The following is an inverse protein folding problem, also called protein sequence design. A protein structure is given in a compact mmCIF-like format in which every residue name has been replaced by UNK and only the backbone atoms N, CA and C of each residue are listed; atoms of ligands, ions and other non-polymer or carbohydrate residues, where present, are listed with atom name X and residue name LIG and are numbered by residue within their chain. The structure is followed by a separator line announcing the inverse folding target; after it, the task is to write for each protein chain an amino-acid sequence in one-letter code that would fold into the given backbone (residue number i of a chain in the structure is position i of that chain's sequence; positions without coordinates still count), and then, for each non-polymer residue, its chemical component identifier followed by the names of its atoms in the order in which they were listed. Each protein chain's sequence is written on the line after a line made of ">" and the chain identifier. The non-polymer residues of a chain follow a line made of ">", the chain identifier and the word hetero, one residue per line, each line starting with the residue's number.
data_IF_167564187604
#
_entry.id   IF_167564187604
#
_cell.length_a   1.000
_cell.length_b   1.000
_cell.length_c   1.000
_cell.angle_alpha   90.00
_cell.angle_beta   90.00
_cell.angle_gamma   90.00
#
_symmetry.space_group_name_H-M   'P 1'
#
loop_
_entity.id
_entity.type
_entity.pdbx_description
1 polymer ?
#
# COMPACT_ATOMS: atom_id res chain seq x y z
N UNK A 1 1.53 8.08 -2.25
CA UNK A 1 2.50 7.04 -2.96
C UNK A 1 3.45 6.13 -2.23
N UNK A 2 4.18 4.98 -2.38
CA UNK A 2 4.64 4.15 -1.75
C UNK A 2 6.71 4.34 -1.90
N UNK A 3 6.88 4.41 -0.49
CA UNK A 3 8.26 4.61 -1.12
C UNK A 3 9.14 3.12 -0.69
N UNK A 4 8.72 2.12 -0.62
CA UNK A 4 9.56 1.44 -0.80
C UNK A 4 9.70 0.53 -1.91
N UNK A 5 10.26 -0.58 -2.74
CA UNK A 5 9.84 -1.08 -3.71
C UNK A 5 9.27 -2.29 -3.58
N UNK A 6 8.03 -2.27 -4.03
CA UNK A 6 6.58 -3.16 -4.19
C UNK A 6 6.35 -4.00 -4.92
N UNK A 7 5.83 -5.05 -5.06
CA UNK A 7 4.97 -5.83 -6.43
C UNK A 7 3.74 -6.25 -5.90
N UNK A 8 2.48 -6.43 -7.14
CA UNK A 8 1.59 -6.60 -6.94
C UNK A 8 1.30 -8.25 -6.87
N UNK A 9 0.52 -8.96 -6.23
CA UNK A 9 0.09 -10.48 -6.64
C UNK A 9 -1.15 -10.92 -5.66
N UNK A 10 -1.84 -11.93 -5.83
CA UNK A 10 -2.95 -12.20 -5.31
C UNK A 10 -3.07 -12.66 -3.50
N UNK A 11 -3.56 -12.06 -2.77
CA UNK A 11 -3.71 -11.58 -1.21
C UNK A 11 -4.40 -13.32 -1.33
N UNK A 12 -3.86 -13.67 -0.14
CA UNK A 12 -4.66 -14.87 0.62
C UNK A 12 -6.20 -14.50 1.41
N UNK A 13 -6.23 -13.16 1.64
CA UNK A 13 -7.35 -12.39 2.33
C UNK A 13 -8.42 -12.55 1.31
N UNK A 14 -8.19 -10.96 0.17
CA UNK A 14 -8.96 -10.94 -0.74
C UNK A 14 -7.92 -10.59 -1.82
N UNK A 15 -8.93 -10.52 -2.74
CA UNK A 15 -7.87 -9.82 -4.11
C UNK A 15 -6.63 -9.63 -4.42
N UNK A 16 -6.42 -8.29 -4.54
CA UNK A 16 -4.31 -8.36 -4.67
C UNK A 16 -4.23 -7.36 -3.55
N UNK A 17 -2.71 -8.70 -3.27
CA UNK A 17 -2.51 -7.51 -2.35
C UNK A 17 -1.10 -6.71 -2.85
N UNK A 18 -0.27 -5.96 -1.87
CA UNK A 18 0.84 -5.29 -2.23
C UNK A 18 1.75 -5.48 -0.93
N UNK A 19 3.11 -6.17 -2.13
CA UNK A 19 4.03 -7.13 -0.95
C UNK A 19 5.50 -6.48 -0.97
N UNK A 20 6.25 -6.21 0.02
CA UNK A 20 7.41 -5.87 0.12
C UNK A 20 8.65 -6.86 -0.62
N UNK A 21 9.05 -6.06 -2.30
CA UNK A 21 10.20 -7.00 -2.78
C UNK A 21 11.49 -7.14 -2.21
N UNK A 22 11.67 -6.45 -1.14
CA UNK A 22 12.92 -7.01 0.00
C UNK A 22 12.89 -6.47 1.33
N UNK A 23 13.71 -7.06 1.73
CA UNK A 23 13.88 -7.10 3.60
C UNK A 23 13.66 -5.18 4.04
N UNK A 24 12.37 -5.12 4.85
CA UNK A 24 12.66 -3.59 5.20
C UNK A 24 12.90 -3.38 6.36
N UNK A 25 14.03 -3.16 6.85
CA UNK A 25 14.38 -2.60 8.32
C UNK A 25 12.93 -2.08 9.25
N UNK A 26 13.15 -2.47 10.52
CA UNK A 26 12.53 -1.50 11.42
C UNK A 26 12.51 0.02 11.36
N UNK A 27 10.99 0.73 11.02
CA UNK A 27 11.26 1.94 11.48
C UNK A 27 11.12 2.78 10.09
N UNK A 28 11.32 1.58 9.16
CA UNK A 28 11.39 2.30 7.33
C UNK A 28 10.03 3.11 7.18
N UNK A 29 9.74 3.96 6.70
CA UNK A 29 8.77 4.70 6.38
C UNK A 29 8.42 4.37 4.94
N UNK A 30 7.30 3.78 4.87
CA UNK A 30 6.57 2.37 3.99
C UNK A 30 5.86 3.52 3.06
N UNK A 31 4.79 4.16 3.98
CA UNK A 31 3.83 4.98 2.57
C UNK A 31 4.06 6.09 3.95
N UNK A 32 3.32 7.36 3.35
CA UNK A 32 3.07 8.19 4.15
C UNK A 32 1.78 9.51 3.41
N UNK A 33 0.57 9.58 3.82
CA UNK A 33 -0.77 10.50 2.71
C UNK A 33 0.18 11.57 2.22
N UNK A 34 0.12 11.85 1.22
CA UNK A 34 0.32 13.18 0.30
C UNK A 34 -0.54 13.38 -0.34
N UNK A 35 -1.39 14.83 -0.29
CA UNK A 35 -2.87 14.88 -0.70
C UNK A 35 -2.67 15.24 -2.25
N UNK A 36 -1.61 15.52 -2.75
CA UNK A 36 -1.37 15.61 -4.18
C UNK A 36 -1.05 14.42 -5.00
N UNK A 37 -0.89 13.13 -4.24
CA UNK A 37 -0.79 11.86 -5.25
C UNK A 37 -1.90 10.75 -4.35
N UNK A 38 -2.13 10.69 -3.11
CA UNK A 38 -2.87 10.36 -2.36
C UNK A 38 -4.55 10.60 -2.42
N UNK A 39 -5.85 9.94 -2.15
CA UNK A 39 -6.56 10.11 -1.96
C UNK A 39 -7.44 9.98 -0.81
N UNK A 40 -7.96 10.32 -0.09
CA UNK A 40 -9.14 9.77 0.76
C UNK A 40 -10.26 9.30 -0.08
N UNK A 41 -11.05 8.29 0.24
CA UNK A 41 -12.09 7.49 -0.28
C UNK A 41 -13.04 6.95 0.96
N UNK A 42 -14.28 7.60 1.20
CA UNK A 42 -15.28 7.10 1.97
C UNK A 42 -15.28 5.85 2.14
N UNK A 43 -15.55 5.06 2.94
CA UNK A 43 -15.70 3.40 3.17
C UNK A 43 -16.96 3.24 2.37
N UNK A 44 -18.32 4.04 2.26
CA UNK A 44 -19.54 3.75 1.47
C UNK A 44 -18.69 3.64 -0.23
N UNK A 45 -17.77 4.13 -0.64
CA UNK A 45 -17.80 3.88 -2.25
C UNK A 45 -17.49 2.85 -2.38
N UNK A 46 -17.06 1.52 -1.25
CA UNK A 46 -16.47 0.25 -1.89
C UNK A 46 -16.48 -0.61 -1.11
N UNK A 47 -17.80 -0.64 -0.15
CA UNK A 47 -18.36 -1.99 0.08
C UNK A 47 -19.87 -2.29 -0.11
#
# INVERSE_FOLDING_TARGET
>A
MLLVDVYLDKSRIQGIGVFAKNHIPRGTLVWKLDPNYDRRIPVETYE
#
